data_IF_257075014291
#
_entry.id   IF_257075014291
#
_cell.length_a   1.000
_cell.length_b   1.000
_cell.length_c   1.000
_cell.angle_alpha   90.00
_cell.angle_beta   90.00
_cell.angle_gamma   90.00
#
_symmetry.space_group_name_H-M   'P 1'
#
loop_
_entity.id
_entity.type
_entity.pdbx_description
1 polymer ?
#
# COMPACT_ATOMS: atom_id res chain seq x y z
N UNK A 1 11.66 2.67 -4.01
CA UNK A 1 10.84 1.47 -3.27
C UNK A 1 9.89 2.23 -2.29
N UNK A 2 9.07 0.71 -2.55
CA UNK A 2 7.49 1.59 -1.57
C UNK A 2 7.78 1.23 -0.13
N UNK A 3 8.23 0.46 0.66
CA UNK A 3 8.50 0.33 1.90
C UNK A 3 9.29 1.25 2.46
N UNK A 4 10.72 1.33 1.78
CA UNK A 4 11.40 2.47 2.15
C UNK A 4 10.47 4.01 2.30
N UNK A 5 9.67 4.42 1.48
CA UNK A 5 8.89 5.13 1.15
C UNK A 5 7.62 5.78 2.30
N UNK A 6 7.37 4.28 2.59
CA UNK A 6 6.24 4.08 3.91
C UNK A 6 6.95 4.38 5.16
N UNK A 7 8.20 3.67 5.47
CA UNK A 7 8.94 3.79 6.82
C UNK A 7 9.09 5.41 6.37
N UNK A 8 9.72 5.85 5.50
CA UNK A 8 10.03 7.37 5.96
C UNK A 8 8.61 8.53 5.96
N UNK A 9 7.47 8.05 5.58
CA UNK A 9 6.34 8.90 5.71
C UNK A 9 5.65 8.81 7.12
N UNK A 10 5.75 8.08 7.83
CA UNK A 10 5.08 7.86 9.15
C UNK A 10 6.40 7.79 10.33
N UNK A 11 7.51 8.07 9.52
CA UNK A 11 8.57 8.46 10.58
C UNK A 11 9.19 6.84 11.70
N UNK A 12 9.02 5.69 11.22
CA UNK A 12 9.29 4.53 11.74
C UNK A 12 10.60 3.80 11.06
N UNK A 13 11.23 2.54 11.85
CA UNK A 13 12.57 2.48 11.22
C UNK A 13 12.22 0.69 11.37
N UNK A 14 12.00 0.12 11.48
CA UNK A 14 11.89 -1.00 12.60
C UNK A 14 10.19 -1.64 12.56
N UNK A 15 9.60 -2.93 11.99
CA UNK A 15 8.34 -3.81 12.12
C UNK A 15 7.78 -3.64 13.80
N UNK A 16 6.70 -3.53 13.86
CA UNK A 16 6.39 -3.33 15.18
C UNK A 16 5.96 -1.85 16.16
N UNK A 17 7.02 -0.98 15.53
CA UNK A 17 6.93 0.68 16.10
C UNK A 17 5.79 1.30 15.76
N UNK A 18 5.52 2.08 16.46
CA UNK A 18 4.18 2.93 16.05
C UNK A 18 4.84 4.01 15.88
N UNK A 19 4.21 5.13 15.05
CA UNK A 19 4.39 6.85 15.30
C UNK A 19 4.85 7.77 15.93
N UNK A 20 5.04 8.76 16.02
CA UNK A 20 5.35 9.53 17.02
C UNK A 20 3.94 10.29 17.31
N UNK A 21 3.16 10.52 15.75
CA UNK A 21 1.83 11.08 16.00
C UNK A 21 0.71 10.18 16.72
N UNK A 22 1.11 9.02 17.23
CA UNK A 22 -0.13 7.51 17.29
C UNK A 22 -1.15 6.89 16.14
N UNK A 23 -0.69 7.65 14.97
CA UNK A 23 -1.41 7.25 14.32
C UNK A 23 -1.29 6.08 13.20
N UNK A 24 -0.20 5.40 12.99
CA UNK A 24 0.01 4.72 12.18
C UNK A 24 0.96 2.85 12.80
N UNK A 25 0.99 2.25 13.26
CA UNK A 25 1.23 0.93 13.28
C UNK A 25 2.34 0.31 12.19
N UNK A 26 3.10 -0.24 12.03
CA UNK A 26 4.06 -0.33 11.16
C UNK A 26 4.06 -2.22 11.14
N UNK A 27 3.65 -2.73 10.32
CA UNK A 27 3.75 -4.47 10.58
C UNK A 27 4.57 -5.05 9.28
N UNK A 28 5.67 -5.36 9.65
CA UNK A 28 6.08 -6.71 8.55
C UNK A 28 5.82 -7.65 8.51
N UNK A 29 4.63 -8.44 7.41
CA UNK A 29 3.82 -9.58 7.07
C UNK A 29 4.21 -10.13 6.07
N UNK A 30 3.84 -11.64 6.34
CA UNK A 30 4.29 -12.66 4.76
C UNK A 30 3.17 -12.47 3.85
N UNK A 31 3.10 -13.28 2.75
CA UNK A 31 2.28 -13.13 2.05
C UNK A 31 0.81 -13.20 1.97
N UNK A 32 0.64 -11.66 1.23
CA UNK A 32 -1.00 -11.53 1.90
C UNK A 32 -1.92 -12.02 0.44
N UNK A 33 -1.15 -12.89 -0.25
CA UNK A 33 -2.41 -13.49 -1.18
C UNK A 33 -2.45 -12.58 -2.52
N UNK A 34 -1.82 -11.38 -2.66
CA UNK A 34 -2.59 -10.49 -3.98
C UNK A 34 -1.05 -10.54 -4.85
N UNK A 35 -0.33 -11.40 -4.95
CA UNK A 35 1.25 -11.60 -5.56
C UNK A 35 0.69 -10.94 -7.28
N UNK A 36 -0.27 -11.20 -7.99
CA UNK A 36 -0.69 -10.49 -8.93
C UNK A 36 -0.95 -9.09 -9.14
N UNK A 37 -1.53 -8.36 -7.81
CA UNK A 37 -0.93 -7.00 -7.75
C UNK A 37 -0.35 -6.25 -6.98
N UNK A 38 0.86 -6.82 -6.65
CA UNK A 38 2.47 -6.63 -6.43
C UNK A 38 2.74 -5.04 -7.20
N UNK A 39 3.06 -3.94 -6.29
CA UNK A 39 3.34 -4.09 -4.55
C UNK A 39 2.55 -3.79 -4.32
N UNK A 40 1.41 -4.70 -2.90
CA UNK A 40 0.42 -4.06 -1.86
C UNK A 40 1.09 -3.69 -0.58
N UNK A 41 -0.02 -3.31 0.21
CA UNK A 41 -0.36 -3.14 1.84
C UNK A 41 -1.42 -3.43 1.80
N UNK A 42 -1.66 -3.65 3.57
CA UNK A 42 -3.14 -3.60 4.09
C UNK A 42 -3.08 -2.67 5.17
N UNK A 43 -4.09 -1.74 5.29
CA UNK A 43 -4.64 -0.72 6.02
C UNK A 43 -5.71 -0.48 6.61
N UNK A 44 -5.81 -0.85 7.93
CA UNK A 44 -7.22 -0.87 8.26
C UNK A 44 -8.41 -2.13 7.88
N UNK A 45 -7.87 -3.22 7.51
CA UNK A 45 -8.50 -4.66 6.48
C UNK A 45 -8.52 -4.55 4.96
N UNK A 46 -8.21 -3.06 4.95
CA UNK A 46 -8.44 -2.75 3.31
C UNK A 46 -7.13 -3.43 2.82
N UNK A 47 -7.39 -3.90 1.23
CA UNK A 47 -6.05 -4.09 0.85
C UNK A 47 -6.01 -3.12 -0.28
N UNK A 48 -4.56 -2.40 -0.35
CA UNK A 48 -4.40 -1.55 -1.43
C UNK A 48 -2.92 -1.72 -2.41
N UNK A 49 -3.35 -1.78 -3.79
CA UNK A 49 -3.10 -2.63 -4.89
C UNK A 49 -2.25 -1.53 -5.80
N UNK A 50 -0.60 -2.29 -5.95
CA UNK A 50 0.00 -1.16 -7.42
C UNK A 50 0.49 -0.47 -7.23
N UNK A 51 0.98 -0.38 -5.86
CA UNK A 51 1.52 0.47 -5.59
C UNK A 51 2.74 1.21 -5.39
N UNK A 52 3.02 2.58 -6.06
CA UNK A 52 4.09 3.17 -6.05
C UNK A 52 4.60 4.44 -4.58
N UNK A 53 5.23 4.89 -4.93
CA UNK A 53 6.44 5.76 -4.26
C UNK A 53 5.47 7.32 -3.07
N UNK A 54 4.85 7.32 -4.68
CA UNK A 54 3.99 8.62 -5.01
C UNK A 54 2.45 7.91 -4.37
N UNK A 55 2.11 6.90 -4.81
CA UNK A 55 0.49 6.95 -4.07
C UNK A 55 0.31 6.53 -2.70
N UNK A 56 1.46 5.49 -1.86
CA UNK A 56 1.94 5.36 -0.96
C UNK A 56 1.70 6.65 0.11
N UNK A 57 2.25 7.85 -0.30
CA UNK A 57 2.81 8.72 0.14
C UNK A 57 1.34 9.84 0.19
N UNK A 58 0.51 9.21 -0.87
CA UNK A 58 -1.08 9.96 -1.04
C UNK A 58 -1.67 9.44 0.12
N UNK A 59 -1.47 7.89 0.27
CA UNK A 59 -2.35 7.11 1.10
C UNK A 59 -2.12 7.43 2.47
N UNK A 60 -0.69 7.89 3.00
CA UNK A 60 -0.24 8.34 4.09
C UNK A 60 -1.41 9.52 4.64
N UNK A 61 -0.86 10.57 3.73
CA UNK A 61 -1.87 12.04 3.85
C UNK A 61 -2.95 12.00 3.46
N UNK A 62 -3.91 11.50 3.25
CA UNK A 62 -5.24 11.11 3.15
C UNK A 62 -5.65 10.19 4.81
N UNK A 63 -4.94 9.70 4.84
CA UNK A 63 -5.31 8.82 6.40
C UNK A 63 -5.04 9.98 7.68
N UNK A 64 -3.51 10.91 7.95
CA UNK A 64 -3.52 12.14 8.49
C UNK A 64 -5.02 12.79 8.33
N UNK A 65 -5.25 13.26 7.12
CA UNK A 65 -6.33 14.15 7.28
C UNK A 65 -8.07 13.40 7.70
N UNK A 66 -8.27 12.25 8.22
CA UNK A 66 -9.28 11.92 8.58
C UNK A 66 -10.43 11.47 7.48
N UNK A 67 -9.62 11.60 6.29
CA UNK A 67 -10.10 10.51 4.65
C UNK A 67 -9.87 9.19 5.50
N UNK A 68 -11.20 8.32 4.90
CA UNK A 68 -11.61 7.30 4.73
C UNK A 68 -10.29 6.90 3.17
N UNK A 69 -9.40 5.75 3.83
CA UNK A 69 -8.80 5.72 2.20
C UNK A 69 -9.73 5.22 1.42
N UNK A 70 -10.42 5.24 0.74
CA UNK A 70 -11.51 4.94 -0.19
C UNK A 70 -10.82 3.48 -0.74
N UNK A 71 -11.14 2.65 -0.56
CA UNK A 71 -10.74 1.14 -1.81
C UNK A 71 -10.55 1.60 -2.99
N UNK A 72 -9.55 2.39 -3.40
CA UNK A 72 -9.51 3.05 -5.25
C UNK A 72 -9.02 1.69 -5.95
N UNK A 73 -10.64 1.74 -6.90
CA UNK A 73 -10.55 0.39 -7.67
C UNK A 73 -9.60 1.10 -9.12
N UNK A 74 -8.23 0.61 -8.88
CA UNK A 74 -7.41 1.39 -9.89
C UNK A 74 -7.66 0.44 -11.18
N UNK A 75 -7.03 1.14 -12.22
CA UNK A 75 -7.68 0.79 -13.65
C UNK A 75 -7.78 -0.94 -13.48
N UNK A 76 -8.72 -1.37 -14.11
CA UNK A 76 -8.60 -2.39 -14.94
C UNK A 76 -7.34 -2.66 -15.74
N UNK A 77 -6.72 -3.82 -15.41
CA UNK A 77 -5.43 -4.20 -15.94
C UNK A 77 -6.05 -4.92 -17.24
N UNK A 78 -5.29 -4.19 -18.07
CA UNK A 78 -5.34 -4.86 -19.34
C UNK A 78 -5.62 -6.89 -19.60
N UNK A 79 -6.57 -7.53 -19.68
CA UNK A 79 -6.15 -8.84 -19.70
C UNK A 79 -4.92 -9.49 -20.49
N UNK A 80 -4.38 -10.09 -19.74
CA UNK A 80 -2.83 -11.21 -20.26
C UNK A 80 -3.85 -11.62 -21.31
N UNK A 81 -2.66 -11.00 -22.44
CA UNK A 81 -2.46 -11.90 -23.94
C UNK A 81 -2.71 -13.16 -24.19
N UNK A 82 -3.80 -14.22 -24.75
CA UNK A 82 -3.73 -15.39 -24.64
C UNK A 82 -3.10 -15.48 -25.42
N UNK A 83 -2.22 -16.56 -25.44
CA UNK A 83 -1.23 -17.42 -26.29
C UNK A 83 -1.52 -18.06 -27.66
N UNK A 84 -2.75 -17.49 -28.13
CA UNK A 84 -3.77 -17.78 -29.14
C UNK A 84 -3.50 -16.01 -29.93
N UNK A 85 -2.89 -15.06 -29.21
CA UNK A 85 -3.20 -13.63 -30.11
C UNK A 85 -1.70 -13.09 -29.94
N UNK A 86 -0.72 -14.18 -29.98
CA UNK A 86 0.43 -13.78 -30.56
C UNK A 86 1.31 -14.45 -31.77
#
# INVERSE_FOLDING_TARGET
DVVARLKSEIAVHEPGEVSKDGLFSYEEVECLGACEYAPMCRVDHSYHYDLTPDSIARLVAERRNGGAAEIVPKKARAPRKKKSDA
#
